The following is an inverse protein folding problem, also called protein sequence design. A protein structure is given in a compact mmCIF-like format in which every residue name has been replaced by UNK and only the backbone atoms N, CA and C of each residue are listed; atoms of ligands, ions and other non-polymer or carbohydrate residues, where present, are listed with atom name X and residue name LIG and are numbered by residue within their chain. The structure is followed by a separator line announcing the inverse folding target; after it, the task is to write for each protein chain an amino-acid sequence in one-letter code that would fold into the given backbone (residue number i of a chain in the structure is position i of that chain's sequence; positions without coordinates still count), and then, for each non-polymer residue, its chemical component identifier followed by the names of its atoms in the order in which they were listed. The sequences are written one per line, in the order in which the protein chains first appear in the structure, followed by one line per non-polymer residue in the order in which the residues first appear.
data_IF_848781228269
#
_entry.id   IF_848781228269
#
_cell.length_a   1.000
_cell.length_b   1.000
_cell.length_c   1.000
_cell.angle_alpha   90.00
_cell.angle_beta   90.00
_cell.angle_gamma   90.00
#
_symmetry.space_group_name_H-M   'P 1'
#
loop_
_entity.id
_entity.type
_entity.pdbx_description
1 polymer ?
#
# COMPACT_ATOMS: atom_id res chain seq x y z
N UNK A 1 10.94 6.62 -12.82
CA UNK A 1 10.23 5.46 -12.06
C UNK A 1 10.08 5.87 -11.20
N UNK A 2 8.44 5.58 -10.55
CA UNK A 2 8.02 5.52 -9.49
C UNK A 2 8.36 3.99 -8.79
N UNK A 3 8.82 4.16 -8.02
CA UNK A 3 9.11 3.18 -6.62
C UNK A 3 7.40 2.64 -6.20
N UNK A 4 7.23 1.42 -6.58
CA UNK A 4 5.92 0.89 -6.80
C UNK A 4 5.68 -0.14 -5.14
N UNK A 5 5.19 -0.26 -4.19
CA UNK A 5 4.63 -0.70 -3.14
C UNK A 5 3.48 -1.28 -3.19
N UNK A 6 3.26 -2.72 -3.25
CA UNK A 6 1.92 -3.48 -3.01
C UNK A 6 1.50 -3.75 -1.46
N UNK A 7 0.42 -3.20 -1.30
CA UNK A 7 -0.07 -3.36 0.41
C UNK A 7 -0.65 -4.41 0.34
N UNK A 8 -0.28 -5.92 1.11
CA UNK A 8 -1.28 -7.37 1.19
C UNK A 8 -1.38 -7.88 2.54
N UNK A 9 -2.50 -7.75 2.79
CA UNK A 9 -3.14 -8.75 3.99
C UNK A 9 -4.26 -9.49 4.06
N UNK A 10 -4.61 -10.15 5.17
CA UNK A 10 -5.79 -11.02 5.10
C UNK A 10 -7.20 -9.49 5.33
N UNK A 11 -8.24 -9.85 5.38
CA UNK A 11 -9.50 -9.15 5.68
C UNK A 11 -9.77 -8.52 6.79
N UNK A 12 -9.92 -7.53 6.86
CA UNK A 12 -10.27 -6.88 8.40
C UNK A 12 -8.88 -6.83 9.32
N UNK A 13 -7.41 -6.63 8.73
CA UNK A 13 -6.18 -6.37 9.25
C UNK A 13 -5.93 -4.96 9.13
N UNK A 14 -6.50 -4.19 8.83
CA UNK A 14 -6.53 -2.49 8.52
C UNK A 14 -5.49 -2.25 7.51
N UNK A 15 -5.77 -2.91 6.84
CA UNK A 15 -5.12 -2.60 4.67
C UNK A 15 -5.34 -1.24 4.29
N UNK A 16 -7.37 -0.92 4.07
CA UNK A 16 -7.60 0.35 3.22
C UNK A 16 -7.64 1.33 4.24
N UNK A 17 -7.60 1.09 5.74
CA UNK A 17 -7.12 2.31 6.73
C UNK A 17 -5.75 2.30 6.77
N UNK A 18 -4.24 2.00 6.54
CA UNK A 18 -3.42 2.15 5.98
C UNK A 18 -3.36 2.99 4.68
N UNK A 19 -4.09 2.27 3.77
CA UNK A 19 -3.78 2.95 2.28
C UNK A 19 -4.08 4.26 2.31
N UNK A 20 -5.51 4.41 2.69
CA UNK A 20 -6.14 5.61 3.37
C UNK A 20 -5.58 6.83 4.07
N UNK A 21 -4.98 6.11 5.14
CA UNK A 21 -4.14 7.59 5.68
C UNK A 21 -2.82 7.79 5.33
N UNK A 22 -2.06 7.01 4.50
CA UNK A 22 -1.15 7.20 3.61
C UNK A 22 -1.52 7.97 2.49
N UNK A 23 -2.64 7.92 1.72
CA UNK A 23 -2.84 8.76 0.60
C UNK A 23 -3.90 9.67 0.27
N UNK A 24 -4.88 10.08 1.82
CA UNK A 24 -5.20 11.02 2.34
C UNK A 24 -4.89 12.69 2.27
N UNK A 25 -3.99 12.46 2.71
CA UNK A 25 -2.87 13.67 2.64
C UNK A 25 -2.00 14.26 1.30
N UNK A 26 -2.16 13.02 0.10
CA UNK A 26 -1.55 12.94 -1.04
C UNK A 26 -2.81 13.48 -2.31
N UNK A 27 -4.20 13.66 -1.62
CA UNK A 27 -4.70 13.73 -2.56
C UNK A 27 -5.00 15.53 -2.87
N UNK A 28 -4.79 16.36 -2.28
CA UNK A 28 -4.58 17.36 -1.92
C UNK A 28 -3.54 17.75 -3.02
N UNK A 29 -2.23 17.23 -3.00
CA UNK A 29 -1.01 17.36 -4.00
C UNK A 29 -0.93 16.73 -4.99
N UNK A 30 -1.91 15.76 -5.24
CA UNK A 30 -1.98 14.69 -6.50
C UNK A 30 -2.63 15.67 -7.84
N UNK A 31 -3.13 16.72 -7.42
CA UNK A 31 -4.10 17.67 -8.42
C UNK A 31 -2.83 18.55 -9.00
N UNK A 32 -1.56 18.33 -8.70
CA UNK A 32 -0.71 19.15 -9.13
C UNK A 32 0.58 18.27 -10.08
N UNK A 33 0.15 16.76 -10.06
CA UNK A 33 0.97 16.25 -11.08
C UNK A 33 0.60 15.41 -11.92
N UNK A 34 1.28 16.27 -13.11
CA UNK A 34 0.38 15.95 -14.09
C UNK A 34 0.88 14.60 -14.72
N UNK A 35 -0.14 13.39 -15.55
CA UNK A 35 -0.35 12.47 -15.58
C UNK A 35 -0.61 11.42 -14.43
N UNK A 36 -1.28 11.78 -13.69
CA UNK A 36 -1.72 10.92 -12.53
C UNK A 36 -3.23 10.02 -12.91
N UNK A 37 -2.66 9.09 -13.71
CA UNK A 37 -3.96 8.08 -13.80
C UNK A 37 -4.74 7.71 -12.69
N UNK A 38 -6.73 8.04 -12.16
CA UNK A 38 -6.92 8.46 -11.16
C UNK A 38 -7.33 6.59 -10.77
N UNK A 39 -6.43 5.44 -10.66
CA UNK A 39 -6.90 3.98 -10.33
C UNK A 39 -7.30 4.05 -8.76
N UNK A 40 -8.90 4.16 -8.40
CA UNK A 40 -8.70 3.61 -7.08
C UNK A 40 -8.40 2.87 -5.89
N UNK A 41 -7.35 2.06 -6.38
CA UNK A 41 -6.34 1.14 -5.86
C UNK A 41 -4.91 1.46 -6.01
N UNK A 42 -4.47 2.54 -6.39
CA UNK A 42 -3.30 2.96 -6.71
C UNK A 42 -3.24 4.77 -6.05
N UNK A 43 -2.42 4.80 -5.23
CA UNK A 43 -2.16 6.27 -4.02
C UNK A 43 -0.78 6.34 -4.38
N UNK A 44 -0.31 8.20 -5.18
CA UNK A 44 0.78 8.22 -5.27
C UNK A 44 0.93 8.94 -4.26
N UNK A 45 2.48 9.22 -3.63
CA UNK A 45 2.26 9.74 -2.04
C UNK A 45 3.98 10.62 -2.36
N UNK A 46 4.00 12.06 -2.16
CA UNK A 46 5.44 12.15 -2.19
C UNK A 46 6.47 12.16 -0.94
N UNK A 47 7.48 11.46 -1.21
CA UNK A 47 8.25 11.08 -0.32
C UNK A 47 9.04 12.54 0.78
N UNK A 48 8.80 12.84 2.15
CA UNK A 48 9.62 13.93 2.54
C UNK A 48 10.88 13.59 2.59
N UNK A 49 11.69 14.68 2.74
CA UNK A 49 12.80 14.70 2.42
C UNK A 49 13.72 16.23 2.38
N UNK A 50 14.57 16.41 4.30
CA UNK A 50 14.88 17.92 4.42
C UNK A 50 15.77 18.20 3.97
N UNK A 51 16.82 16.83 3.28
CA UNK A 51 17.91 17.64 2.60
C UNK A 51 17.67 18.37 1.13
N UNK A 52 16.23 17.83 0.90
CA UNK A 52 16.27 18.83 -0.52
C UNK A 52 15.88 20.20 -0.25
N UNK A 53 14.89 20.68 0.95
CA UNK A 53 15.14 21.95 1.54
C UNK A 53 16.38 22.72 1.68
N UNK A 54 17.49 21.93 2.68
CA UNK A 54 18.56 22.61 2.44
C UNK A 54 19.41 22.40 1.39
N UNK A 55 19.09 21.84 0.54
CA UNK A 55 20.02 22.30 -0.97
C UNK A 55 18.88 23.18 -1.77
N UNK A 56 18.20 23.28 -1.58
CA UNK A 56 17.24 24.54 -2.23
C UNK A 56 17.43 25.75 -1.55
N UNK A 57 18.02 25.82 -0.45
CA UNK A 57 17.78 27.31 -0.07
C UNK A 57 19.65 27.54 -0.33
N UNK A 58 20.54 26.55 -0.66
CA UNK A 58 21.85 26.99 -0.68
C UNK A 58 21.89 27.15 -2.32
N UNK A 59 21.36 26.40 -2.95
CA UNK A 59 21.22 26.72 -4.46
C UNK A 59 20.06 27.96 -5.23
N UNK A 60 19.27 28.79 -4.06
CA UNK A 60 18.38 29.19 -4.33
C UNK A 60 17.24 28.90 -5.65
N UNK A 61 16.70 27.10 -5.24
CA UNK A 61 16.21 26.62 -5.81
C UNK A 61 14.88 27.41 -5.86
N UNK A 62 13.78 27.68 -7.17
CA UNK A 62 12.57 28.11 -7.30
C UNK A 62 11.35 27.29 -6.71
N UNK A 63 11.55 25.72 -7.25
CA UNK A 63 10.91 24.98 -6.79
C UNK A 63 11.62 23.56 -6.43
N UNK A 64 11.32 22.92 -5.17
CA UNK A 64 11.42 22.05 -4.66
C UNK A 64 10.39 20.80 -5.59
N UNK A 65 10.68 19.64 -6.10
CA UNK A 65 10.15 18.41 -6.12
C UNK A 65 10.62 17.02 -5.70
N UNK A 66 10.31 16.85 -4.46
CA UNK A 66 10.09 15.31 -3.86
C UNK A 66 9.67 14.17 -4.91
N UNK A 67 10.69 13.38 -4.67
CA UNK A 67 10.37 11.77 -4.88
C UNK A 67 9.06 11.48 -4.82
N UNK A 68 8.45 10.31 -5.38
CA UNK A 68 7.15 10.19 -5.20
C UNK A 68 7.44 8.73 -5.27
N UNK A 69 6.38 7.88 -4.44
CA UNK A 69 6.06 6.13 -3.66
C UNK A 69 4.82 5.99 -4.28
N UNK A 70 4.62 5.20 -4.70
CA UNK A 70 3.42 4.18 -5.40
C UNK A 70 2.47 2.98 -4.48
N UNK A 71 1.86 3.66 -3.71
CA UNK A 71 0.84 2.21 -3.20
C UNK A 71 0.24 1.78 -3.67
N UNK A 72 -0.05 0.37 -3.47
CA UNK A 72 -1.31 -0.18 -4.17
C UNK A 72 -1.96 -1.27 -3.54
N UNK A 73 -2.69 -0.85 -3.36
CA UNK A 73 -3.71 -1.72 -2.44
C UNK A 73 -4.25 -2.94 -3.39
N UNK A 74 -3.50 -4.45 -2.72
CA UNK A 74 -3.55 -5.12 -3.52
C UNK A 74 -4.69 -6.09 -3.00
N UNK A 75 -6.20 -6.24 -3.35
CA UNK A 75 -7.45 -6.78 -2.78
C UNK A 75 -7.01 -8.29 -3.36
N UNK A 76 -7.55 -9.21 -2.45
CA UNK A 76 -8.05 -10.48 -2.62
C UNK A 76 -7.13 -11.95 -1.88
N UNK A 77 -6.49 -11.13 -0.73
CA UNK A 77 -6.32 -12.31 -0.37
C UNK A 77 -7.72 -12.85 0.39
N UNK A 78 -7.83 -14.58 -0.22
CA UNK A 78 -8.99 -15.21 0.54
C UNK A 78 -8.42 -16.42 0.56
N UNK A 79 -8.64 -17.58 2.09
CA UNK A 79 -8.39 -18.69 1.61
C UNK A 79 -8.74 -19.54 0.88
N UNK A 80 -7.70 -19.67 -0.26
CA UNK A 80 -7.42 -20.65 -1.27
C UNK A 80 -7.47 -19.74 -2.71
N UNK A 81 -7.73 -19.15 -2.66
CA UNK A 81 -6.50 -17.83 -3.60
C UNK A 81 -5.44 -18.22 -4.61
N UNK A 82 -4.76 -19.04 -4.03
CA UNK A 82 -3.49 -20.14 -4.71
C UNK A 82 -4.14 -21.03 -5.45
N UNK A 83 -5.04 -21.54 -5.45
CA UNK A 83 -6.02 -22.93 -5.76
C UNK A 83 -6.58 -22.14 -7.76
N UNK A 84 -6.04 -21.01 -7.86
CA UNK A 84 -6.13 -20.75 -9.22
C UNK A 84 -7.94 -20.34 -9.61
N UNK A 85 -8.33 -20.30 -9.46
CA UNK A 85 -9.88 -19.59 -9.49
C UNK A 85 -10.30 -18.09 -9.74
N UNK A 86 -10.09 -17.75 -10.72
CA UNK A 86 -10.32 -16.16 -10.99
C UNK A 86 -9.65 -15.46 -10.27
N UNK A 87 -9.73 -15.15 -8.74
CA UNK A 87 -9.70 -14.22 -7.98
C UNK A 87 -7.80 -13.97 -7.89
N UNK A 88 -6.94 -15.51 -7.62
CA UNK A 88 -5.47 -15.63 -7.29
C UNK A 88 -4.75 -15.31 -8.15
N UNK A 89 -5.70 -15.63 -9.26
CA UNK A 89 -4.42 -14.98 -10.75
C UNK A 89 -4.20 -13.31 -10.74
N UNK A 90 -5.51 -12.33 -10.58
CA UNK A 90 -5.49 -10.77 -10.55
C UNK A 90 -4.73 -10.44 -9.18
N UNK A 91 -4.57 -11.05 -8.40
CA UNK A 91 -3.72 -11.09 -6.78
C UNK A 91 -1.81 -11.34 -7.24
N UNK A 92 -1.67 -12.74 -7.84
CA UNK A 92 -0.18 -12.82 -8.45
C UNK A 92 0.09 -11.62 -9.28
N UNK A 93 -1.06 -11.75 -10.26
CA UNK A 93 -0.52 -10.07 -11.09
C UNK A 93 -0.18 -8.73 -10.75
N UNK A 94 -0.66 -8.50 -9.66
CA UNK A 94 -0.74 -7.65 -8.78
C UNK A 94 0.84 -7.19 -8.10
N UNK A 95 1.25 -8.46 -7.31
CA UNK A 95 2.25 -8.63 -7.07
C UNK A 95 3.43 -8.64 -7.66
N UNK A 96 3.14 -9.33 -9.02
CA UNK A 96 4.16 -9.34 -9.91
C UNK A 96 5.04 -7.44 -10.53
N UNK A 97 4.03 -6.88 -10.62
CA UNK A 97 3.76 -5.14 -11.19
C UNK A 97 4.11 -4.71 -10.19
N UNK A 98 4.78 -4.99 -8.75
CA UNK A 98 5.11 -4.18 -8.00
C UNK A 98 6.36 -4.36 -7.22
N UNK A 99 7.61 -3.51 -7.41
CA UNK A 99 8.95 -3.70 -6.71
C UNK A 99 8.95 -3.98 -4.83
N UNK A 100 8.09 -3.66 -4.14
CA UNK A 100 8.28 -4.54 -2.55
C UNK A 100 6.88 -4.89 -2.27
N UNK A 101 6.84 -5.58 -1.31
CA UNK A 101 5.33 -5.71 -0.25
C UNK A 101 5.73 -5.58 0.77
N UNK A 102 4.65 -4.62 1.44
CA UNK A 102 3.79 -3.97 2.53
C UNK A 102 3.05 -5.53 3.15
N UNK A 103 3.64 -6.49 3.87
CA UNK A 103 2.28 -7.45 4.41
C UNK A 103 1.82 -7.12 5.73
N UNK A 104 0.65 -6.69 5.84
CA UNK A 104 0.16 -6.92 6.87
C UNK A 104 -0.93 -7.47 7.60
N UNK A 105 -0.32 -7.63 9.22
CA UNK A 105 -0.59 -8.45 10.27
C UNK A 105 -1.26 -8.14 11.17
N UNK A 106 -2.86 -8.73 11.36
CA UNK A 106 -3.48 -8.22 12.76
C UNK A 106 -2.53 -8.84 13.93
N UNK A 107 -2.27 -7.49 14.89
CA UNK A 107 -1.45 -8.00 15.95
C UNK A 107 -2.41 -7.08 17.36
N UNK A 108 -3.60 -7.07 16.92
CA UNK A 108 -4.80 -6.22 17.94
C UNK A 108 -5.99 -7.38 17.97
N UNK A 109 -6.78 -7.54 18.81
CA UNK A 109 -7.82 -8.04 19.51
C UNK A 109 -8.74 -6.86 19.57
N UNK A 110 -10.16 -7.60 19.19
CA UNK A 110 -11.64 -6.16 18.79
C UNK A 110 -12.60 -7.14 18.65
N UNK A 111 -13.62 -6.73 19.36
CA UNK A 111 -15.00 -7.12 19.67
C UNK A 111 -15.52 -7.06 18.71
N UNK A 112 -15.54 -5.82 18.24
CA UNK A 112 -15.76 -4.73 17.15
C UNK A 112 -15.75 -5.10 15.91
N UNK A 113 -14.30 -5.66 15.86
CA UNK A 113 -13.71 -5.96 14.11
C UNK A 113 -13.60 -7.49 13.83
N UNK A 114 -14.91 -8.07 13.41
CA UNK A 114 -14.32 -9.80 13.07
C UNK A 114 -13.16 -10.15 12.52
N UNK A 115 -12.39 -11.25 12.67
CA UNK A 115 -11.74 -11.62 12.46
C UNK A 115 -11.52 -13.03 11.50
N UNK A 116 -10.74 -13.11 10.30
CA UNK A 116 -11.25 -13.92 9.63
C UNK A 116 -11.11 -15.37 10.29
N UNK A 117 -10.01 -15.51 11.44
CA UNK A 117 -10.17 -16.67 11.62
C UNK A 117 -10.44 -16.31 13.34
N UNK A 118 -11.06 -18.02 14.31
CA UNK A 118 -11.87 -17.60 15.50
C UNK A 118 -10.99 -16.74 16.71
N UNK A 119 -9.56 -16.70 16.47
CA UNK A 119 -8.46 -16.15 17.17
C UNK A 119 -7.26 -15.12 16.32
N UNK A 120 -7.20 -14.32 17.44
CA UNK A 120 -5.73 -13.71 16.41
C UNK A 120 -4.81 -14.19 16.56
N UNK A 121 -4.23 -14.72 15.37
CA UNK A 121 -2.73 -15.46 15.51
C UNK A 121 -1.38 -14.97 14.26
N UNK A 122 -1.20 -13.86 14.31
CA UNK A 122 -0.12 -13.47 13.83
C UNK A 122 0.94 -14.18 12.83
N UNK A 123 0.97 -15.49 13.56
CA UNK A 123 2.12 -16.25 13.16
C UNK A 123 1.57 -16.94 11.80
N UNK A 124 0.53 -17.47 12.20
CA UNK A 124 -0.31 -18.28 11.54
C UNK A 124 -0.73 -17.40 10.61
N UNK A 125 -1.42 -16.27 10.57
CA UNK A 125 -2.18 -15.50 8.94
C UNK A 125 -0.60 -15.12 8.39
N UNK A 126 0.33 -14.76 9.14
CA UNK A 126 1.75 -15.14 8.30
C UNK A 126 1.90 -15.91 6.88
N UNK A 127 1.74 -17.34 7.68
CA UNK A 127 1.99 -18.87 6.94
C UNK A 127 0.92 -18.61 6.11
N UNK A 128 -0.29 -18.20 5.95
CA UNK A 128 -1.32 -18.30 5.25
C UNK A 128 -1.16 -17.99 4.03
N UNK A 129 -0.52 -16.61 3.96
CA UNK A 129 -0.18 -15.93 2.96
C UNK A 129 0.94 -15.56 1.95
N UNK A 130 1.88 -16.67 2.70
CA UNK A 130 3.12 -16.80 2.34
C UNK A 130 3.11 -18.40 1.70
N UNK A 131 2.39 -19.30 1.81
CA UNK A 131 1.89 -20.51 0.82
C UNK A 131 1.45 -20.01 -0.24
#
# INVERSE_FOLDING_TARGET
MSFKCGIVGLPNVGKSTLFNALTDSSKAQAANFPFCTIDPNVGIVPVPDERLNNLAKISKSKKIINTTISFVDIAGLVKGASKGEGLGNKFLSHIREVDAIIHMIRCFDSDDIQNVNPTVDPIRDLEIIET
#
